data_IF_200769786550
#
_entry.id   IF_200769786550
#
_cell.length_a   1.000
_cell.length_b   1.000
_cell.length_c   1.000
_cell.angle_alpha   90.00
_cell.angle_beta   90.00
_cell.angle_gamma   90.00
#
_symmetry.space_group_name_H-M   'P 1'
#
loop_
_entity.id
_entity.type
_entity.pdbx_description
1 polymer ?
#
# COMPACT_ATOMS: atom_id res chain seq x y z
N UNK A 1 -4.16 50.14 39.00
CA UNK A 1 -4.98 48.85 38.28
C UNK A 1 -4.12 47.87 37.80
N UNK A 2 -4.06 46.85 38.77
CA UNK A 2 -3.61 45.41 38.02
C UNK A 2 -4.02 44.83 37.26
N UNK A 3 -3.35 44.96 35.57
CA UNK A 3 -3.90 43.59 35.12
C UNK A 3 -3.72 42.50 35.43
N UNK A 4 -4.83 42.12 35.55
CA UNK A 4 -5.09 40.38 35.69
C UNK A 4 -4.58 40.12 34.87
N UNK A 5 -3.36 38.71 34.83
CA UNK A 5 -3.17 37.97 33.67
C UNK A 5 -4.09 36.72 33.64
N UNK A 6 -4.88 36.73 32.48
CA UNK A 6 -5.85 35.43 32.34
C UNK A 6 -4.83 34.43 31.94
N UNK A 7 -4.92 33.33 33.45
CA UNK A 7 -4.44 32.04 33.09
C UNK A 7 -5.24 31.37 31.96
N UNK A 8 -3.98 31.10 30.70
CA UNK A 8 -5.10 30.27 29.74
C UNK A 8 -6.06 28.73 30.55
N UNK A 9 -6.76 29.17 29.85
CA UNK A 9 -7.97 27.65 30.73
C UNK A 9 -7.84 26.63 30.10
N UNK A 10 -6.81 25.63 29.44
CA UNK A 10 -6.95 25.04 28.62
C UNK A 10 -5.29 24.33 29.35
N UNK A 11 -5.49 23.50 30.49
CA UNK A 11 -4.91 22.69 31.12
C UNK A 11 -5.41 21.41 30.05
N UNK A 12 -5.26 21.34 28.87
CA UNK A 12 -5.23 19.80 28.35
C UNK A 12 -4.58 19.00 29.06
N UNK A 13 -5.21 18.04 29.49
CA UNK A 13 -4.93 16.68 30.02
C UNK A 13 -4.10 16.19 28.47
N UNK A 14 -3.04 16.05 28.70
CA UNK A 14 -1.95 15.40 27.25
C UNK A 14 -2.32 14.49 27.44
N UNK A 15 -2.93 13.58 26.14
CA UNK A 15 -3.23 12.58 25.99
C UNK A 15 -1.73 11.68 26.06
N UNK A 16 -1.97 10.43 26.88
CA UNK A 16 -0.68 10.03 26.41
C UNK A 16 -0.60 9.57 25.17
N UNK A 17 0.89 9.25 24.67
CA UNK A 17 1.10 8.85 23.00
C UNK A 17 0.76 7.73 23.03
N UNK A 18 0.25 6.78 24.08
CA UNK A 18 -0.42 5.59 23.93
C UNK A 18 -1.94 5.72 23.71
N UNK A 19 -2.58 6.80 23.94
CA UNK A 19 -3.77 6.80 23.80
C UNK A 19 -3.82 7.56 22.30
N UNK A 20 -3.18 7.98 21.70
CA UNK A 20 -2.94 8.68 20.16
C UNK A 20 -2.40 7.65 19.55
N UNK A 21 -1.74 6.42 20.29
CA UNK A 21 -1.85 5.40 19.20
C UNK A 21 -3.35 4.69 19.08
N UNK A 22 -3.98 4.52 20.48
CA UNK A 22 -5.45 3.25 19.95
C UNK A 22 -5.81 4.32 19.55
N UNK A 23 -6.36 5.91 19.76
CA UNK A 23 -7.74 6.32 18.75
C UNK A 23 -6.78 6.58 17.31
N UNK A 24 -5.75 6.58 17.05
CA UNK A 24 -5.47 6.32 15.51
C UNK A 24 -5.68 4.71 14.98
N UNK A 25 -5.54 4.06 15.68
CA UNK A 25 -6.16 2.52 15.25
C UNK A 25 -7.37 2.33 15.49
N UNK A 26 -8.21 3.16 16.38
CA UNK A 26 -9.80 3.04 16.21
C UNK A 26 -10.32 4.13 15.29
N UNK A 27 -9.76 5.41 14.43
CA UNK A 27 -9.99 5.89 13.75
C UNK A 27 -9.84 4.87 11.79
N UNK A 28 -8.71 4.80 11.95
CA UNK A 28 -8.41 3.99 10.81
C UNK A 28 -9.34 2.76 10.55
N UNK A 29 -10.00 2.14 11.71
CA UNK A 29 -10.73 0.95 11.43
C UNK A 29 -12.04 1.30 10.94
N UNK A 30 -12.66 2.49 11.93
CA UNK A 30 -13.25 3.08 11.04
C UNK A 30 -13.44 3.50 9.44
N UNK A 31 -12.76 4.04 9.16
CA UNK A 31 -12.43 5.15 7.92
C UNK A 31 -12.05 3.83 7.01
N UNK A 32 -11.19 2.65 6.85
CA UNK A 32 -11.01 2.05 6.07
C UNK A 32 -11.80 0.52 6.41
N UNK A 33 -13.18 0.79 7.01
CA UNK A 33 -13.75 -0.37 7.37
C UNK A 33 -13.19 -2.01 7.56
N UNK A 34 -11.96 -1.76 8.73
CA UNK A 34 -10.99 -2.80 9.06
C UNK A 34 -11.74 -4.09 9.60
N UNK A 35 -12.18 -5.68 9.31
CA UNK A 35 -12.40 -6.32 9.79
C UNK A 35 -11.57 -7.36 10.37
N UNK A 36 -10.34 -6.53 10.26
CA UNK A 36 -9.35 -7.87 11.44
C UNK A 36 -9.18 -6.72 12.23
N UNK A 37 -9.44 -7.56 14.15
CA UNK A 37 -8.82 -7.25 15.15
C UNK A 37 -7.39 -7.36 14.99
N UNK A 38 -6.73 -8.20 14.84
CA UNK A 38 -5.04 -8.31 14.98
C UNK A 38 -4.29 -6.94 13.85
N UNK A 39 -5.11 -6.40 12.84
CA UNK A 39 -4.81 -5.06 12.13
C UNK A 39 -5.09 -3.71 12.68
N UNK A 40 -6.14 -4.16 13.47
CA UNK A 40 -6.25 -2.50 14.59
C UNK A 40 -5.09 -2.59 15.57
N UNK A 41 -5.12 -3.97 15.87
CA UNK A 41 -3.53 -4.07 17.15
C UNK A 41 -2.25 -3.71 16.61
N UNK A 42 -2.28 -4.03 15.48
CA UNK A 42 -0.76 -3.67 15.00
C UNK A 42 -0.90 -2.43 14.64
N UNK A 43 -1.82 -1.66 14.32
CA UNK A 43 -1.71 0.22 14.11
C UNK A 43 -1.42 0.62 15.26
N UNK A 44 -2.22 0.25 16.55
CA UNK A 44 -1.57 0.44 17.72
C UNK A 44 -0.58 0.23 18.52
N UNK A 45 -0.01 -1.05 18.32
CA UNK A 45 1.47 -1.18 18.61
C UNK A 45 2.79 -0.48 17.66
N UNK A 46 2.34 -0.55 16.74
CA UNK A 46 3.82 0.37 15.71
C UNK A 46 3.86 1.32 15.87
N UNK A 47 5.35 1.85 16.09
CA UNK A 47 5.47 3.42 16.45
C UNK A 47 5.62 4.28 15.21
N UNK A 48 4.88 5.14 14.72
CA UNK A 48 4.71 5.53 13.52
C UNK A 48 5.66 6.30 13.23
N UNK A 49 5.67 6.99 14.87
CA UNK A 49 6.62 8.28 14.72
C UNK A 49 8.26 7.58 14.48
N UNK A 50 8.54 6.28 14.48
CA UNK A 50 10.38 5.99 14.34
C UNK A 50 10.34 5.65 12.96
N UNK A 51 8.93 5.88 12.45
CA UNK A 51 9.54 5.35 10.51
C UNK A 51 9.72 6.60 9.64
N UNK A 52 8.98 8.03 10.38
CA UNK A 52 8.94 9.10 9.78
C UNK A 52 10.70 9.70 9.87
N UNK A 53 10.95 9.60 10.82
CA UNK A 53 12.02 10.50 11.32
C UNK A 53 12.05 11.61 12.36
N UNK A 54 12.69 12.74 12.86
CA UNK A 54 12.45 13.67 13.50
C UNK A 54 11.15 14.62 12.93
N UNK A 55 10.32 14.78 14.11
CA UNK A 55 9.55 16.25 14.02
C UNK A 55 10.34 17.39 14.01
N UNK A 56 9.56 18.70 13.57
CA UNK A 56 8.25 18.40 13.23
C UNK A 56 7.88 18.06 11.07
N UNK A 57 7.10 17.39 11.51
CA UNK A 57 6.30 16.99 10.22
C UNK A 57 5.57 17.74 9.27
N UNK A 58 5.63 17.60 7.68
CA UNK A 58 5.09 18.25 6.75
C UNK A 58 3.61 17.17 6.59
N UNK A 59 2.51 17.62 7.05
CA UNK A 59 1.30 16.93 6.59
C UNK A 59 0.45 17.24 5.34
N UNK A 60 -0.04 16.65 4.64
CA UNK A 60 -0.89 16.90 3.41
C UNK A 60 -2.16 16.81 3.72
N UNK A 61 -2.50 18.04 3.56
CA UNK A 61 -3.87 18.82 3.57
C UNK A 61 -4.52 19.36 2.42
N UNK A 62 -6.04 18.67 2.49
CA UNK A 62 -6.36 19.27 0.76
C UNK A 62 -7.12 20.66 1.19
N UNK A 63 -6.73 21.21 0.19
CA UNK A 63 -6.86 22.60 -0.41
C UNK A 63 -8.41 22.35 -0.86
N UNK A 64 -9.77 22.95 -0.03
CA UNK A 64 -10.77 22.57 -0.49
C UNK A 64 -11.37 24.04 -1.37
N UNK A 65 -10.70 24.93 -1.60
CA UNK A 65 -11.12 26.06 -2.69
C UNK A 65 -10.71 25.27 -3.95
N UNK A 66 -9.38 24.62 -3.75
CA UNK A 66 -8.43 24.52 -5.27
C UNK A 66 -8.68 22.97 -6.02
N UNK A 67 -9.15 22.16 -4.94
CA UNK A 67 -9.00 20.86 -5.22
C UNK A 67 -7.20 20.18 -5.20
N UNK A 68 -6.34 21.52 -4.64
CA UNK A 68 -5.11 20.78 -4.99
C UNK A 68 -4.63 20.33 -3.34
N UNK A 69 -3.42 19.42 -3.03
CA UNK A 69 -2.55 19.25 -1.85
C UNK A 69 -2.08 20.14 -1.36
N UNK A 70 -2.26 20.81 -0.16
CA UNK A 70 -1.08 21.67 0.50
C UNK A 70 -0.37 20.94 1.54
N UNK A 71 0.90 21.40 2.18
CA UNK A 71 1.72 20.73 3.09
C UNK A 71 1.42 21.88 4.49
N UNK A 72 1.36 21.54 5.62
CA UNK A 72 1.05 21.77 6.69
C UNK A 72 2.20 21.44 7.71
N UNK A 73 3.24 22.26 8.00
CA UNK A 73 4.35 21.82 9.42
C UNK A 73 2.84 21.49 10.40
N UNK A 74 3.46 20.43 11.09
CA UNK A 74 2.80 20.44 12.39
C UNK A 74 3.87 21.35 13.44
N UNK A 75 2.76 22.15 14.85
CA UNK A 75 3.53 22.81 15.58
C UNK A 75 4.86 23.12 16.15
N UNK A 76 4.71 21.43 16.58
CA UNK A 76 6.21 20.59 17.67
C UNK A 76 6.14 19.70 16.98
N UNK A 77 7.16 18.79 17.48
CA UNK A 77 7.56 17.22 17.53
C UNK A 77 7.00 16.45 18.21
N UNK A 78 5.98 16.78 18.90
CA UNK A 78 5.40 16.10 19.62
C UNK A 78 4.17 14.41 18.79
N UNK A 79 5.08 13.30 18.91
CA UNK A 79 4.65 12.05 18.18
C UNK A 79 3.08 12.16 17.95
N UNK A 80 2.09 12.45 18.95
CA UNK A 80 0.62 12.87 18.65
C UNK A 80 0.31 13.27 17.80
N UNK A 81 1.35 13.97 17.14
CA UNK A 81 0.92 14.97 15.64
C UNK A 81 0.47 13.82 14.34
N UNK A 82 1.49 13.10 14.50
CA UNK A 82 1.32 11.66 13.51
C UNK A 82 0.09 10.73 13.60
N UNK A 83 -0.34 10.54 14.40
CA UNK A 83 -1.46 9.84 15.02
C UNK A 83 -3.05 10.03 14.28
N UNK A 84 -2.55 10.32 13.31
CA UNK A 84 -4.15 10.73 11.94
C UNK A 84 -4.08 10.19 10.75
N UNK A 85 -5.23 10.21 10.61
CA UNK A 85 -5.75 9.31 9.00
C UNK A 85 -4.69 10.41 7.65
N UNK A 86 -3.66 10.81 8.11
CA UNK A 86 -2.97 11.83 7.14
C UNK A 86 -1.91 10.84 6.37
N UNK A 87 -1.60 11.76 5.42
CA UNK A 87 -0.33 12.15 4.42
C UNK A 87 1.38 12.37 5.03
N UNK A 88 1.88 11.85 5.38
CA UNK A 88 3.08 12.41 5.35
C UNK A 88 4.51 12.72 4.46
N UNK A 89 4.68 13.61 4.03
CA UNK A 89 5.83 14.26 3.34
C UNK A 89 6.94 13.00 3.94
N UNK A 90 7.45 12.48 3.07
CA UNK A 90 9.05 11.99 3.63
C UNK A 90 10.07 12.84 2.94
N UNK A 91 10.16 13.30 1.55
CA UNK A 91 10.54 13.81 0.61
C UNK A 91 9.89 14.72 -0.21
N UNK A 92 10.05 16.36 0.18
CA UNK A 92 9.00 17.09 -0.93
C UNK A 92 9.28 17.23 -2.05
N UNK A 93 10.99 17.29 -2.34
CA UNK A 93 11.55 17.86 -3.64
C UNK A 93 11.00 16.74 -4.97
N UNK A 94 10.84 15.50 -3.97
CA UNK A 94 10.26 14.33 -4.97
C UNK A 94 8.62 13.82 -5.05
N UNK A 95 8.14 14.42 -4.25
CA UNK A 95 7.03 14.00 -3.51
C UNK A 95 6.62 13.02 -2.89
N UNK A 96 7.83 12.32 -2.42
CA UNK A 96 7.45 11.28 -1.76
C UNK A 96 6.71 11.07 -0.10
N UNK A 97 6.23 10.26 -0.09
CA UNK A 97 5.27 10.17 1.34
C UNK A 97 4.76 9.31 1.78
N UNK A 98 4.63 8.73 3.10
CA UNK A 98 4.21 7.22 3.76
C UNK A 98 2.93 7.18 3.66
N UNK A 99 2.34 7.41 2.59
CA UNK A 99 1.25 7.08 2.32
C UNK A 99 -0.22 7.45 3.15
N UNK A 100 -1.55 7.21 2.89
CA UNK A 100 -2.33 7.63 3.47
C UNK A 100 -2.84 6.25 4.24
N UNK A 101 -2.64 5.75 5.91
CA UNK A 101 -3.13 4.94 6.76
C UNK A 101 -4.23 4.32 6.45
N UNK A 102 -5.51 5.06 6.46
CA UNK A 102 -6.81 4.22 5.88
C UNK A 102 -6.64 3.14 4.73
N UNK A 103 -5.79 4.35 3.72
CA UNK A 103 -5.48 3.44 2.23
C UNK A 103 -4.86 2.34 2.66
N UNK A 104 -3.94 2.18 3.06
CA UNK A 104 -2.80 1.19 2.77
C UNK A 104 -3.28 0.05 4.16
N UNK A 105 -4.25 0.61 5.05
CA UNK A 105 -4.65 -0.97 5.86
C UNK A 105 -5.65 -1.18 5.33
N UNK A 106 -6.63 -0.49 4.18
CA UNK A 106 -7.59 -1.42 3.76
C UNK A 106 -7.07 -2.42 2.89
N UNK A 107 -5.77 -1.84 2.41
CA UNK A 107 -5.53 -3.11 1.51
C UNK A 107 -4.62 -4.44 2.43
N UNK A 108 -3.96 -3.92 3.06
CA UNK A 108 -3.57 -4.79 3.96
C UNK A 108 -4.60 -6.13 4.48
N UNK A 109 -6.16 -4.98 5.09
CA UNK A 109 -7.00 -5.70 5.23
C UNK A 109 -7.66 -6.79 4.06
N UNK A 110 -7.92 -6.07 2.98
CA UNK A 110 -8.16 -7.12 2.16
C UNK A 110 -6.95 -8.46 1.40
N UNK A 111 -5.61 -8.40 2.39
CA UNK A 111 -4.94 -9.63 2.19
C UNK A 111 -5.08 -10.74 3.21
N UNK A 112 -6.38 -10.48 3.57
CA UNK A 112 -6.68 -11.24 4.93
C UNK A 112 -5.69 -12.04 5.31
N UNK A 113 -4.16 -11.43 6.20
CA UNK A 113 -3.14 -11.95 6.68
C UNK A 113 -3.74 -12.71 7.59
N UNK A 114 -2.87 -14.42 8.05
CA UNK A 114 -2.69 -15.03 9.16
C UNK A 114 -0.91 -15.28 9.58
N UNK A 115 -1.07 -15.93 10.63
CA UNK A 115 0.10 -15.82 11.34
C UNK A 115 0.72 -17.19 10.72
N UNK A 116 2.31 -17.01 10.28
CA UNK A 116 2.72 -18.20 9.58
C UNK A 116 2.73 -17.72 7.99
N UNK A 117 1.82 -16.66 7.69
CA UNK A 117 2.28 -16.49 6.34
C UNK A 117 3.33 -15.53 5.90
N UNK A 118 3.87 -15.88 4.67
CA UNK A 118 5.09 -15.34 3.91
C UNK A 118 4.88 -14.57 3.01
N UNK A 119 4.99 -13.11 3.07
CA UNK A 119 4.55 -11.90 2.80
C UNK A 119 5.74 -10.74 1.97
N UNK A 120 5.03 -11.07 0.62
CA UNK A 120 6.18 -10.03 0.03
C UNK A 120 5.78 -8.55 -0.06
N UNK A 121 6.26 -7.65 0.02
CA UNK A 121 5.77 -6.06 0.09
C UNK A 121 6.93 -5.40 -1.07
N UNK A 122 6.74 -5.29 -1.76
CA UNK A 122 7.28 -4.33 -2.89
C UNK A 122 6.59 -2.38 -2.70
N UNK A 123 7.82 -1.76 -2.52
CA UNK A 123 8.31 -0.59 -2.22
C UNK A 123 8.09 0.01 -0.90
N UNK A 124 8.73 -0.46 -0.24
CA UNK A 124 8.56 -0.64 1.43
C UNK A 124 8.59 0.78 2.19
N UNK A 125 9.00 2.13 0.95
CA UNK A 125 9.56 3.40 1.57
C UNK A 125 10.39 3.47 3.33
N UNK A 126 9.59 3.50 3.95
CA UNK A 126 10.50 3.78 5.56
C UNK A 126 10.33 2.52 6.27
N UNK A 127 9.56 1.96 5.77
CA UNK A 127 9.41 0.07 6.43
C UNK A 127 8.31 0.33 7.37
N UNK A 128 7.03 1.59 7.64
CA UNK A 128 6.34 1.53 8.70
C UNK A 128 4.93 0.29 8.28
N UNK A 129 4.52 0.27 7.26
CA UNK A 129 3.46 -0.98 6.32
C UNK A 129 4.19 -2.34 6.60
N UNK A 130 5.88 -2.57 6.57
CA UNK A 130 6.59 -3.56 6.34
C UNK A 130 6.23 -4.20 7.61
N UNK A 131 6.39 -3.19 9.28
CA UNK A 131 6.45 -3.48 10.36
C UNK A 131 4.76 -3.76 11.05
N UNK A 132 3.60 -2.99 9.94
CA UNK A 132 2.41 -3.73 10.85
C UNK A 132 2.29 -5.06 9.79
N UNK A 133 2.59 -5.74 8.42
CA UNK A 133 2.66 -7.10 8.13
C UNK A 133 3.52 -7.89 8.86
N UNK A 134 4.72 -7.44 9.39
CA UNK A 134 5.52 -8.04 10.36
C UNK A 134 4.74 -8.20 11.90
N UNK A 135 4.06 -7.52 12.36
CA UNK A 135 2.87 -8.11 13.27
C UNK A 135 1.68 -9.04 12.97
N UNK A 136 1.50 -8.59 12.09
CA UNK A 136 0.25 -9.46 11.44
C UNK A 136 0.67 -11.32 11.11
N UNK A 137 1.72 -11.44 10.73
CA UNK A 137 1.94 -12.54 9.92
C UNK A 137 3.19 -13.22 11.40
N UNK A 138 3.74 -12.91 12.45
CA UNK A 138 4.33 -12.94 13.90
C UNK A 138 5.81 -13.95 13.92
N UNK A 139 6.13 -14.06 14.70
CA UNK A 139 7.41 -14.59 14.72
C UNK A 139 7.51 -15.88 13.31
N UNK A 140 6.77 -17.19 13.59
CA UNK A 140 6.29 -18.03 12.62
C UNK A 140 5.81 -17.47 11.16
N UNK A 141 5.94 -16.35 10.99
CA UNK A 141 5.79 -15.81 9.38
C UNK A 141 7.23 -15.13 8.89
N UNK A 142 7.15 -14.17 7.90
CA UNK A 142 8.10 -13.67 7.12
C UNK A 142 7.78 -12.62 6.31
N UNK A 143 8.18 -11.45 6.28
CA UNK A 143 8.46 -10.12 5.13
C UNK A 143 9.11 -10.21 4.73
N UNK A 144 9.06 -9.81 3.68
CA UNK A 144 10.55 -9.65 2.60
C UNK A 144 9.97 -8.65 1.51
N UNK A 145 10.52 -7.68 2.08
CA UNK A 145 10.78 -6.34 1.39
C UNK A 145 11.60 -5.55 0.65
N UNK A 146 11.03 -4.85 -0.59
CA UNK A 146 11.77 -4.46 -1.28
C UNK A 146 11.62 -2.96 -1.53
N UNK A 147 12.69 -2.05 -1.66
CA UNK A 147 12.87 -0.61 -1.75
C UNK A 147 13.80 -0.08 -2.93
N UNK A 148 13.22 0.63 -3.65
CA UNK A 148 14.34 0.92 -5.08
C UNK A 148 14.79 2.36 -4.61
N UNK A 149 13.96 3.20 -3.66
CA UNK A 149 14.86 4.40 -3.71
C UNK A 149 15.89 4.65 -2.48
N UNK A 150 17.15 5.21 -3.28
CA UNK A 150 18.16 5.06 -2.36
C UNK A 150 18.26 5.47 -1.34
N UNK A 151 17.38 6.49 -0.72
CA UNK A 151 17.73 6.72 0.60
C UNK A 151 16.44 6.33 1.57
N UNK A 152 15.60 6.10 0.37
CA UNK A 152 14.05 5.17 1.32
C UNK A 152 14.74 3.71 2.10
N UNK A 153 15.65 2.86 1.29
CA UNK A 153 15.85 1.58 1.42
C UNK A 153 16.49 1.51 2.70
N UNK A 154 17.85 1.97 2.61
CA UNK A 154 18.49 2.12 3.69
C UNK A 154 17.90 2.24 5.23
N UNK A 155 16.86 3.76 5.30
CA UNK A 155 16.03 3.69 6.14
C UNK A 155 15.42 2.82 6.53
N UNK A 156 14.37 2.28 5.74
CA UNK A 156 13.80 1.07 6.11
C UNK A 156 14.31 -0.12 6.62
N UNK A 157 15.81 -0.40 6.16
CA UNK A 157 16.55 -1.28 7.13
C UNK A 157 16.96 -1.32 8.56
N UNK A 158 17.41 -0.01 8.74
CA UNK A 158 17.65 0.56 9.97
C UNK A 158 16.64 0.24 10.96
N UNK A 159 14.98 1.39 10.56
CA UNK A 159 13.95 0.84 10.73
C UNK A 159 13.54 -0.35 11.27
N UNK A 160 13.51 -1.46 10.37
CA UNK A 160 13.26 -2.81 10.53
C UNK A 160 14.42 -3.60 11.20
N UNK A 161 15.74 -3.30 11.33
CA UNK A 161 16.34 -4.15 12.40
C UNK A 161 15.99 -4.80 13.06
N UNK A 162 15.46 -4.70 14.59
CA UNK A 162 14.91 -5.37 15.15
C UNK A 162 13.78 -6.49 14.70
N UNK A 163 13.10 -6.98 14.15
CA UNK A 163 12.34 -7.52 13.28
C UNK A 163 13.06 -9.09 12.95
N UNK A 164 12.95 -9.65 13.65
CA UNK A 164 13.87 -11.08 13.00
C UNK A 164 13.45 -11.37 12.13
N UNK A 165 11.89 -11.88 11.67
CA UNK A 165 10.78 -11.98 10.37
C UNK A 165 10.99 -10.75 9.24
N UNK A 166 11.80 -10.50 9.14
CA UNK A 166 11.61 -9.23 7.89
C UNK A 166 13.00 -9.19 7.50
N UNK A 167 13.33 -9.24 6.40
CA UNK A 167 14.53 -8.84 5.19
C UNK A 167 14.09 -7.60 4.28
N UNK A 168 14.69 -6.99 3.75
CA UNK A 168 14.95 -5.61 3.28
C UNK A 168 15.67 -5.51 2.29
N UNK A 169 15.57 -5.80 0.97
CA UNK A 169 16.45 -5.80 -0.15
C UNK A 169 16.56 -4.55 -0.60
N UNK A 170 17.12 -3.83 -1.50
CA UNK A 170 17.56 -3.04 -1.91
C UNK A 170 18.14 -2.82 -3.37
N UNK A 171 16.86 -2.26 -4.48
CA UNK A 171 16.89 -2.08 -5.36
C UNK A 171 15.13 -2.48 -6.18
N UNK A 172 15.45 -2.81 -7.39
CA UNK A 172 14.03 -2.64 -7.90
C UNK A 172 13.22 -4.55 -7.96
N UNK A 173 11.80 -3.85 -7.38
CA UNK A 173 11.26 -5.37 -6.82
C UNK A 173 10.54 -6.14 -7.87
N UNK A 174 10.59 -5.41 -8.87
CA UNK A 174 9.75 -6.07 -10.22
C UNK A 174 10.60 -6.83 -10.83
N UNK A 175 12.48 -7.09 -10.58
CA UNK A 175 13.04 -7.67 -10.70
C UNK A 175 14.04 -8.63 -9.67
N UNK A 176 13.28 -8.51 -8.54
CA UNK A 176 13.26 -9.34 -7.47
C UNK A 176 12.37 -10.09 -7.31
N UNK A 177 13.08 -11.68 -7.36
CA UNK A 177 11.98 -13.02 -6.76
C UNK A 177 12.31 -13.29 -5.29
N UNK A 178 10.61 -13.09 -4.92
CA UNK A 178 11.08 -13.19 -3.21
C UNK A 178 10.39 -14.37 -3.13
N UNK A 179 10.65 -15.77 -3.82
CA UNK A 179 10.25 -17.14 -3.02
C UNK A 179 8.86 -17.47 -3.28
N UNK A 180 8.32 -18.25 -3.06
CA UNK A 180 7.13 -18.53 -2.79
C UNK A 180 6.37 -17.40 -1.53
N UNK A 181 5.04 -17.44 -1.81
CA UNK A 181 4.34 -16.28 -1.28
C UNK A 181 2.82 -16.60 -0.73
N UNK A 182 2.47 -16.65 0.61
CA UNK A 182 0.88 -16.71 1.00
C UNK A 182 0.38 -15.38 0.76
N UNK A 183 0.83 -14.11 0.42
CA UNK A 183 0.41 -13.03 0.19
C UNK A 183 1.56 -11.97 -0.52
N UNK A 184 1.23 -10.99 -1.30
CA UNK A 184 2.14 -9.81 -1.86
C UNK A 184 1.20 -8.40 -1.92
N UNK A 185 1.67 -7.36 -1.49
CA UNK A 185 1.55 -6.61 -1.54
C UNK A 185 2.20 -5.43 -2.47
N UNK A 186 2.32 -5.08 -3.37
CA UNK A 186 2.92 -4.25 -4.67
C UNK A 186 2.51 -2.70 -4.37
N UNK A 187 3.11 -1.86 -3.52
CA UNK A 187 3.08 -0.25 -3.60
C UNK A 187 3.79 0.21 -4.91
N UNK A 188 3.73 0.12 -5.92
CA UNK A 188 4.08 0.74 -6.94
C UNK A 188 3.10 0.56 -7.98
N UNK A 189 2.89 1.56 -9.30
CA UNK A 189 1.59 1.99 -9.96
C UNK A 189 2.18 0.91 -11.16
N UNK A 190 1.38 -0.29 -11.56
CA UNK A 190 2.25 -1.59 -12.75
C UNK A 190 1.07 -1.17 -13.57
N UNK A 191 1.60 -1.72 -14.90
CA UNK A 191 0.36 -1.57 -15.95
C UNK A 191 -0.33 -3.11 -16.32
N UNK A 192 0.40 -4.32 -15.41
CA UNK A 192 0.31 -5.68 -15.35
C UNK A 192 0.58 -5.92 -14.20
N UNK A 193 0.05 -7.13 -13.39
CA UNK A 193 0.48 -8.11 -13.15
C UNK A 193 1.78 -8.64 -13.89
N UNK A 194 2.95 -9.31 -13.01
CA UNK A 194 4.15 -9.79 -13.69
C UNK A 194 3.65 -11.09 -13.50
N UNK A 195 4.16 -11.82 -14.62
CA UNK A 195 4.10 -13.53 -14.85
C UNK A 195 4.65 -14.23 -13.27
N UNK A 196 6.59 -13.69 -12.97
CA UNK A 196 6.77 -14.16 -11.94
C UNK A 196 6.16 -13.84 -10.45
N UNK A 197 5.63 -13.03 -10.41
CA UNK A 197 4.70 -12.71 -8.83
C UNK A 197 3.28 -13.99 -9.21
N UNK A 198 3.08 -14.45 -10.39
CA UNK A 198 1.82 -15.18 -10.24
C UNK A 198 2.00 -16.61 -10.00
N UNK A 199 3.52 -17.04 -10.19
CA UNK A 199 4.17 -18.16 -10.54
C UNK A 199 4.30 -18.68 -9.04
N UNK A 200 4.78 -17.46 -8.07
CA UNK A 200 5.54 -17.30 -6.85
C UNK A 200 4.23 -17.17 -5.46
N UNK A 201 2.98 -16.65 -5.65
CA UNK A 201 1.67 -17.34 -5.04
C UNK A 201 1.42 -19.12 -5.10
N UNK A 202 1.28 -18.98 -3.78
CA UNK A 202 1.31 -20.34 -3.06
C UNK A 202 -0.40 -20.41 -3.47
N UNK A 203 -1.10 -21.87 -3.70
CA UNK A 203 -2.40 -21.78 -3.26
C UNK A 203 -3.30 -21.31 -2.29
N UNK A 204 -4.17 -20.51 -2.89
CA UNK A 204 -4.91 -19.77 -2.40
C UNK A 204 -4.29 -18.02 -1.97
N UNK A 205 -2.81 -18.11 -2.35
CA UNK A 205 -2.28 -16.79 -2.41
C UNK A 205 -3.22 -15.61 -3.00
N UNK A 206 -2.55 -14.37 -2.22
CA UNK A 206 -3.84 -13.26 -2.92
C UNK A 206 -2.28 -12.47 -3.22
N UNK A 207 -2.43 -11.77 -4.59
CA UNK A 207 -1.70 -10.23 -4.91
C UNK A 207 -2.71 -9.28 -4.90
N UNK A 208 -2.53 -7.98 -4.20
CA UNK A 208 -2.31 -6.82 -4.38
C UNK A 208 -1.46 -6.17 -5.58
N UNK A 209 -2.29 -5.54 -6.41
CA UNK A 209 -1.29 -4.79 -7.48
C UNK A 209 -2.02 -3.36 -8.53
N UNK A 210 -1.34 -1.98 -8.38
CA UNK A 210 -2.05 -1.24 -8.59
C UNK A 210 -1.62 -0.90 -9.75
N UNK A 211 -3.20 -1.46 -10.95
CA UNK A 211 -2.87 -1.65 -12.29
C UNK A 211 -3.30 -0.21 -12.64
N UNK A 212 -2.36 1.28 -13.23
CA UNK A 212 -2.60 2.42 -13.75
C UNK A 212 -1.63 2.85 -14.94
N UNK A 213 -2.64 4.22 -15.17
CA UNK A 213 -1.74 4.81 -16.54
C UNK A 213 -1.25 5.86 -15.77
N UNK A 214 -0.33 6.58 -16.68
CA UNK A 214 -0.04 7.97 -16.16
C UNK A 214 -1.06 9.17 -16.11
N UNK A 215 -0.60 9.87 -15.23
CA UNK A 215 -1.34 10.70 -14.83
C UNK A 215 -0.57 11.73 -14.50
N UNK A 216 0.64 12.01 -13.95
CA UNK A 216 1.76 13.17 -13.79
C UNK A 216 3.06 12.20 -14.24
N UNK A 217 4.35 12.34 -14.04
CA UNK A 217 5.33 11.97 -14.62
C UNK A 217 6.08 10.78 -13.54
N UNK A 218 5.57 11.22 -12.22
CA UNK A 218 5.59 9.65 -11.62
C UNK A 218 4.31 9.51 -10.80
N UNK A 219 3.04 9.72 -11.32
CA UNK A 219 2.19 9.39 -10.86
C UNK A 219 1.22 9.39 -11.40
N UNK A 220 0.69 7.46 -11.38
CA UNK A 220 -0.08 6.89 -12.04
C UNK A 220 -1.67 6.85 -11.14
N UNK A 221 -2.70 6.92 -12.25
CA UNK A 221 -4.09 6.50 -11.56
C UNK A 221 -4.83 5.41 -12.29
N UNK A 222 -5.56 4.76 -11.36
CA UNK A 222 -6.04 3.85 -11.67
C UNK A 222 -7.00 2.77 -10.60
N UNK A 223 -7.01 1.07 -10.97
CA UNK A 223 -7.11 0.67 -9.37
C UNK A 223 -6.55 -0.13 -8.99
N UNK A 224 -6.48 -0.92 -7.70
CA UNK A 224 -6.16 -1.82 -6.87
C UNK A 224 -6.74 -3.16 -7.50
N UNK A 225 -6.04 -3.86 -8.01
CA UNK A 225 -6.54 -5.04 -8.77
C UNK A 225 -5.92 -5.99 -7.23
N UNK A 226 -7.42 -7.13 -6.60
CA UNK A 226 -7.18 -8.14 -6.04
C UNK A 226 -7.20 -9.55 -6.76
N UNK A 227 -5.54 -10.55 -6.63
CA UNK A 227 -5.68 -11.65 -7.55
C UNK A 227 -5.65 -12.44 -6.44
N UNK A 228 -6.27 -13.73 -6.78
CA UNK A 228 -6.13 -14.99 -6.06
C UNK A 228 -5.44 -15.97 -6.76
N UNK A 229 -4.67 -17.06 -6.32
CA UNK A 229 -4.66 -18.48 -7.08
C UNK A 229 -5.58 -19.27 -6.71
N UNK A 230 -5.71 -20.35 -7.26
CA UNK A 230 -6.93 -21.51 -7.67
C UNK A 230 -6.44 -22.45 -8.69
N UNK A 231 -5.49 -22.66 -8.04
CA UNK A 231 -5.09 -24.21 -8.89
C UNK A 231 -3.58 -23.55 -9.44
N UNK A 232 -4.05 -24.06 -10.94
CA UNK A 232 -3.92 -23.44 -12.36
C UNK A 232 -4.21 -22.09 -12.75
N UNK A 233 -5.45 -21.69 -11.92
CA UNK A 233 -5.86 -20.73 -12.60
C UNK A 233 -5.93 -19.48 -11.52
N UNK A 234 -6.14 -18.01 -11.59
CA UNK A 234 -6.24 -16.91 -11.02
C UNK A 234 -7.41 -16.15 -11.12
N UNK A 235 -8.50 -15.90 -9.89
CA UNK A 235 -9.19 -14.95 -9.94
C UNK A 235 -8.85 -13.55 -9.72
N UNK A 236 -9.51 -12.65 -10.11
CA UNK A 236 -9.07 -11.65 -9.80
C UNK A 236 -10.42 -10.51 -10.15
N UNK A 237 -10.42 -9.52 -8.91
CA UNK A 237 -11.50 -8.78 -8.64
C UNK A 237 -10.99 -6.94 -8.44
N UNK A 238 -11.79 -6.40 -8.99
CA UNK A 238 -11.41 -4.96 -8.38
C UNK A 238 -11.68 -4.61 -6.95
N UNK A 239 -10.61 -4.10 -6.18
CA UNK A 239 -10.89 -3.63 -5.00
C UNK A 239 -11.28 -2.28 -4.28
N UNK A 240 -10.43 -1.10 -5.10
CA UNK A 240 -10.56 0.38 -4.81
C UNK A 240 -9.76 1.17 -6.51
N UNK A 241 -10.42 2.28 -6.28
CA UNK A 241 -9.37 3.44 -7.02
C UNK A 241 -8.36 3.77 -5.99
N UNK A 242 -6.80 3.99 -7.22
CA UNK A 242 -5.72 4.36 -6.26
C UNK A 242 -5.02 5.35 -7.17
N UNK A 243 -4.20 6.26 -6.79
CA UNK A 243 -3.09 7.17 -7.06
C UNK A 243 -1.61 7.23 -6.62
N UNK A 244 -1.25 6.60 -6.84
CA UNK A 244 0.04 6.02 -7.02
C UNK A 244 1.33 6.28 -7.62
N UNK A 245 3.00 6.31 -7.07
CA UNK A 245 4.35 6.12 -7.54
C UNK A 245 4.24 5.28 -8.83
N UNK A 246 4.47 5.69 -9.89
CA UNK A 246 4.67 4.71 -11.02
C UNK A 246 6.01 3.76 -10.68
N UNK A 247 5.46 2.84 -11.12
CA UNK A 247 7.02 1.62 -11.01
C UNK A 247 8.22 2.36 -11.81
N UNK A 248 9.53 1.98 -11.58
CA UNK A 248 10.59 2.43 -11.60
C UNK A 248 10.70 1.53 -13.62
N UNK A 249 10.44 0.57 -13.56
CA UNK A 249 9.98 -0.55 -14.43
C UNK A 249 9.27 -1.87 -14.53
N UNK A 250 9.35 -2.41 -15.57
CA UNK A 250 8.20 -3.34 -16.07
C UNK A 250 7.29 -2.55 -16.07
N UNK A 251 6.71 -1.59 -16.47
CA UNK A 251 5.78 -1.11 -17.16
C UNK A 251 5.97 -1.17 -18.84
N UNK A 252 4.40 -1.51 -19.31
CA UNK A 252 4.21 -1.99 -20.69
C UNK A 252 3.52 -0.84 -21.33
N UNK A 253 4.08 0.45 -21.81
CA UNK A 253 3.17 1.84 -22.28
C UNK A 253 2.11 1.14 -23.12
N UNK A 254 2.18 0.45 -23.91
CA UNK A 254 0.89 -0.33 -24.92
C UNK A 254 -0.19 -0.76 -24.07
N UNK A 255 -0.16 -1.05 -23.22
CA UNK A 255 -1.36 -1.38 -22.51
C UNK A 255 -2.02 -0.17 -21.69
N UNK A 256 -1.18 0.52 -21.70
CA UNK A 256 -2.26 1.79 -21.39
C UNK A 256 -3.07 2.53 -21.40
N UNK A 257 -3.32 2.82 -23.01
CA UNK A 257 -4.61 3.00 -23.19
C UNK A 257 -5.77 2.25 -23.04
N UNK A 258 -5.51 0.59 -22.71
CA UNK A 258 -6.33 -0.13 -22.86
C UNK A 258 -6.95 0.31 -21.56
N UNK A 259 -5.75 0.46 -20.49
CA UNK A 259 -6.40 0.75 -18.98
C UNK A 259 -7.03 2.15 -18.79
N UNK A 260 -6.95 3.20 -19.70
CA UNK A 260 -7.41 4.46 -19.97
C UNK A 260 -8.94 4.34 -19.97
N UNK A 261 -9.58 3.47 -20.98
CA UNK A 261 -10.34 3.26 -21.77
C UNK A 261 -11.21 1.96 -20.91
N UNK A 262 -10.30 0.98 -20.02
CA UNK A 262 -11.34 0.37 -18.66
C UNK A 262 -11.97 1.15 -17.81
N UNK A 263 -11.01 2.07 -17.17
CA UNK A 263 -11.64 3.16 -16.32
C UNK A 263 -12.60 4.24 -16.60
N UNK A 264 -12.39 4.66 -18.73
CA UNK A 264 -13.56 5.18 -18.51
C UNK A 264 -14.70 5.25 -18.70
N UNK A 265 -14.88 3.40 -19.42
CA UNK A 265 -16.15 2.51 -19.73
C UNK A 265 -16.46 1.83 -18.44
N UNK A 266 -15.94 2.07 -17.56
CA UNK A 266 -16.14 0.77 -16.10
C UNK A 266 -16.00 -0.56 -16.69
N UNK A 267 -15.20 -0.66 -17.11
CA UNK A 267 -15.05 -2.56 -17.83
C UNK A 267 -14.18 -3.08 -16.33
N UNK A 268 -13.40 -2.17 -15.74
CA UNK A 268 -12.61 -3.28 -14.28
C UNK A 268 -13.30 -3.59 -13.52
N UNK A 269 -14.44 -2.77 -13.19
CA UNK A 269 -15.53 -3.38 -12.46
C UNK A 269 -16.27 -5.06 -12.80
N UNK A 270 -15.84 -5.33 -13.96
CA UNK A 270 -16.35 -6.71 -14.40
C UNK A 270 -15.19 -7.76 -14.56
N UNK A 271 -13.95 -7.36 -14.27
CA UNK A 271 -12.54 -8.53 -14.24
C UNK A 271 -12.79 -9.53 -13.23
N UNK A 272 -12.79 -10.57 -13.90
CA UNK A 272 -13.34 -11.71 -13.09
C UNK A 272 -11.57 -12.97 -12.78
N UNK A 273 -10.60 -12.41 -13.85
CA UNK A 273 -9.60 -13.65 -13.86
C UNK A 273 -8.07 -12.60 -14.48
N UNK A 274 -6.97 -13.33 -14.17
CA UNK A 274 -6.02 -13.18 -15.31
C UNK A 274 -5.53 -14.37 -15.96
N UNK A 275 -6.01 -14.44 -17.06
CA UNK A 275 -5.42 -15.43 -18.14
C UNK A 275 -4.33 -15.59 -18.22
N UNK A 276 -3.20 -16.74 -18.40
CA UNK A 276 -2.16 -16.89 -19.41
C UNK A 276 -1.92 -17.60 -20.26
N UNK A 277 -3.47 -18.37 -20.68
CA UNK A 277 -3.27 -19.12 -21.64
C UNK A 277 -2.73 -18.05 -23.24
N UNK A 278 -1.99 -18.85 -24.06
CA UNK A 278 -2.11 -17.71 -25.21
C UNK A 278 -3.75 -18.31 -26.29
N UNK A 279 -4.13 -16.76 -26.69
CA UNK A 279 -5.23 -16.21 -27.26
C UNK A 279 -5.31 -15.08 -27.86
N UNK A 280 -6.14 -14.60 -28.92
CA UNK A 280 -5.89 -13.50 -29.64
C UNK A 280 -6.65 -12.24 -28.16
N UNK A 281 -6.79 -11.32 -28.07
CA UNK A 281 -7.03 -10.15 -27.98
C UNK A 281 -9.02 -10.74 -28.84
N UNK A 282 -9.77 -10.12 -27.45
CA UNK A 282 -11.26 -10.42 -27.59
C UNK A 282 -11.84 -9.14 -26.45
N UNK A 283 -13.22 -9.05 -26.91
CA UNK A 283 -14.13 -8.30 -26.05
C UNK A 283 -14.38 -8.82 -24.90
N UNK A 284 -13.39 -9.69 -24.24
CA UNK A 284 -13.49 -9.62 -22.48
C UNK A 284 -12.05 -9.66 -22.02
N UNK A 285 -10.94 -9.05 -22.90
CA UNK A 285 -9.92 -8.89 -22.38
C UNK A 285 -10.08 -7.10 -22.21
N UNK A 286 -10.01 -7.39 -20.61
CA UNK A 286 -9.49 -5.51 -20.01
C UNK A 286 -8.48 -5.12 -20.43
N UNK A 287 -7.40 -5.71 -20.03
CA UNK A 287 -5.66 -5.76 -20.81
C UNK A 287 -5.59 -6.92 -21.52
N UNK A 288 -4.88 -6.63 -22.41
CA UNK A 288 -4.35 -7.97 -22.97
C UNK A 288 -2.96 -7.53 -23.53
N UNK A 289 -1.84 -8.04 -22.54
CA UNK A 289 -0.53 -8.33 -23.04
C UNK A 289 -0.01 -9.71 -23.55
N UNK A 290 1.42 -10.06 -23.94
CA UNK A 290 1.59 -11.34 -24.35
C UNK A 290 1.96 -12.60 -23.15
N UNK A 291 1.82 -12.13 -22.01
CA UNK A 291 1.98 -13.28 -21.15
C UNK A 291 0.98 -13.83 -19.93
N UNK A 292 0.18 -12.14 -20.00
CA UNK A 292 -0.98 -11.98 -19.28
C UNK A 292 -2.33 -11.28 -19.69
N UNK A 293 -3.23 -11.88 -19.30
CA UNK A 293 -4.42 -11.14 -20.01
C UNK A 293 -5.41 -11.10 -18.56
N UNK A 294 -5.78 -9.80 -18.18
CA UNK A 294 -6.77 -9.10 -17.55
C UNK A 294 -8.17 -9.57 -18.26
N UNK A 295 -9.03 -10.24 -17.74
CA UNK A 295 -10.39 -10.46 -18.25
C UNK A 295 -11.79 -10.84 -17.19
N UNK A 296 -12.80 -10.32 -17.82
CA UNK A 296 -14.21 -10.51 -17.87
C UNK A 296 -14.31 -12.12 -17.37
N UNK A 297 -13.59 -12.55 -17.85
CA UNK A 297 -14.17 -14.49 -18.10
C UNK A 297 -13.56 -14.80 -16.55
N UNK A 298 -14.73 -15.81 -15.95
CA UNK A 298 -14.26 -16.23 -15.18
C UNK A 298 -13.16 -17.53 -15.18
N UNK A 299 -11.98 -17.08 -13.73
CA UNK A 299 -11.17 -17.91 -13.69
C UNK A 299 -11.55 -20.37 -14.02
N UNK A 300 -11.29 -20.84 -14.84
CA UNK A 300 -11.19 -22.23 -14.90
C UNK A 300 -10.88 -22.84 -14.18
N UNK A 301 -11.19 -23.10 -13.05
CA UNK A 301 -10.51 -24.30 -12.13
C UNK A 301 -11.02 -25.42 -12.75
N UNK A 302 -9.80 -26.54 -13.47
CA UNK A 302 -9.61 -27.58 -13.45
C UNK A 302 -10.25 -28.13 -12.59
N UNK A 303 -11.32 -29.09 -12.50
CA UNK A 303 -11.37 -30.16 -11.43
C UNK A 303 -10.20 -31.10 -11.77
#
# INVERSE_FOLDING_TARGET
MTKGALRPLYSLTMFSLDDCRRFYAEEIKFAANLSSPALVEALSRVPREEFLGPGPWLIAVPDMATGTVQYVLTPDADPCRVYHNVVIALDRSRDLTNGQPGTLAHYINALQLRQGDRVYHMGAGVGYYTAILSELVRSNGAVVATEVHLELGPRAQKNLAGRANVSVHLGDGTQFDPGECDAMLINAGMTHPLPLWLDRLREGGRLLVPMTFPMAPNLGKGIMLKITRQGNSYAAQYLTFVAIYSATSARDSQLEPALGKALSTGAFMKIKSIRRDQHSADETCVVHGTEVCVSMTAAVVAK
#
